data_IF_020211667786
#
_entry.id   IF_020211667786
#
_cell.length_a   1.000
_cell.length_b   1.000
_cell.length_c   1.000
_cell.angle_alpha   90.00
_cell.angle_beta   90.00
_cell.angle_gamma   90.00
#
_symmetry.space_group_name_H-M   'P 1'
#
loop_
_entity.id
_entity.type
_entity.pdbx_description
1 polymer ?
#
# COMPACT_ATOMS: atom_id res chain seq x y z
N UNK A 1 -18.36 -11.79 21.44
CA UNK A 1 -18.07 -10.62 22.00
C UNK A 1 -17.16 -10.60 23.18
N UNK A 2 -16.01 -10.50 22.85
CA UNK A 2 -14.98 -10.54 24.01
C UNK A 2 -14.57 -8.73 23.73
N UNK A 3 -14.75 -8.05 23.94
CA UNK A 3 -13.69 -6.83 23.85
C UNK A 3 -12.82 -7.03 24.15
N UNK A 4 -11.68 -6.61 23.05
CA UNK A 4 -9.97 -7.10 23.64
C UNK A 4 -9.53 -5.84 24.12
N UNK A 5 -9.43 -5.77 24.98
CA UNK A 5 -8.90 -4.95 25.77
C UNK A 5 -7.47 -4.78 25.27
N UNK A 6 -6.38 -3.95 25.07
CA UNK A 6 -5.75 -3.36 24.72
C UNK A 6 -4.96 -2.91 26.32
N UNK A 7 -3.97 -3.87 26.76
CA UNK A 7 -3.19 -3.35 27.53
C UNK A 7 -1.95 -2.67 27.28
N UNK A 8 -2.01 -1.29 27.06
CA UNK A 8 -1.11 -0.28 26.38
C UNK A 8 0.25 -0.55 27.64
N UNK A 9 1.10 -0.60 26.84
CA UNK A 9 2.29 -0.59 27.49
C UNK A 9 2.45 0.48 28.59
N UNK A 10 3.18 -0.20 29.74
CA UNK A 10 2.57 1.09 31.10
C UNK A 10 3.65 2.49 30.91
N UNK A 11 2.90 3.61 30.77
CA UNK A 11 3.26 4.64 31.12
C UNK A 11 5.12 5.03 32.31
N UNK A 12 5.07 3.94 32.45
CA UNK A 12 6.65 3.86 32.80
C UNK A 12 7.65 3.34 32.45
N UNK A 13 7.23 2.77 30.77
CA UNK A 13 8.21 2.36 30.03
C UNK A 13 8.89 3.88 29.00
N UNK A 14 7.44 4.00 28.58
CA UNK A 14 7.58 5.56 28.09
C UNK A 14 8.41 6.67 28.61
N UNK A 15 8.26 6.81 30.03
CA UNK A 15 8.77 7.93 30.83
C UNK A 15 10.35 7.66 30.44
N UNK A 16 10.74 6.23 30.71
CA UNK A 16 12.40 5.66 30.40
C UNK A 16 13.23 6.04 29.35
N UNK A 17 12.65 6.42 28.00
CA UNK A 17 13.19 6.57 27.05
C UNK A 17 13.15 7.78 26.82
N UNK A 18 12.49 9.14 27.59
CA UNK A 18 12.48 10.50 27.00
C UNK A 18 13.85 11.35 27.76
N UNK A 19 14.84 10.58 28.58
CA UNK A 19 15.86 11.21 28.91
C UNK A 19 17.24 11.84 27.68
N UNK A 20 17.40 11.04 27.19
CA UNK A 20 18.61 11.40 26.31
C UNK A 20 18.23 12.15 24.90
N UNK A 21 18.05 13.88 25.39
CA UNK A 21 18.09 14.39 24.27
C UNK A 21 19.54 15.05 23.77
N UNK A 22 19.77 14.74 22.72
CA UNK A 22 20.83 15.53 22.01
C UNK A 22 20.47 15.48 20.26
N UNK A 23 19.34 15.88 19.66
CA UNK A 23 19.93 16.33 18.51
C UNK A 23 18.60 17.52 18.37
N UNK A 24 18.62 19.04 18.67
CA UNK A 24 18.14 20.07 18.49
C UNK A 24 19.60 20.77 17.05
N UNK A 25 18.61 20.27 16.36
CA UNK A 25 19.64 21.43 14.85
C UNK A 25 20.18 19.80 13.51
N UNK A 26 19.06 21.02 12.40
CA UNK A 26 19.87 20.83 10.63
C UNK A 26 18.27 19.52 10.34
N UNK A 27 17.18 20.04 10.37
CA UNK A 27 16.56 20.53 9.48
C UNK A 27 16.56 21.16 8.65
N UNK A 28 17.27 21.03 6.99
CA UNK A 28 17.77 22.26 6.13
C UNK A 28 16.18 22.63 5.68
N UNK A 29 15.86 24.10 6.03
CA UNK A 29 14.60 24.90 5.34
C UNK A 29 15.42 25.03 3.82
N UNK A 30 14.30 24.37 2.71
CA UNK A 30 14.44 24.88 1.50
C UNK A 30 13.36 25.72 0.96
N UNK A 31 14.05 26.49 0.22
CA UNK A 31 12.91 27.67 -0.35
C UNK A 31 11.36 26.98 -1.11
N UNK A 32 10.44 27.70 -0.87
CA UNK A 32 9.32 27.76 -2.02
C UNK A 32 9.57 28.01 -3.09
N UNK A 33 9.49 27.26 -4.15
CA UNK A 33 10.06 26.46 -5.57
C UNK A 33 8.63 28.05 -6.06
N UNK A 34 9.09 28.34 -6.99
CA UNK A 34 8.19 29.77 -7.83
C UNK A 34 7.94 28.45 -9.06
N UNK A 35 6.66 28.25 -9.43
CA UNK A 35 6.10 27.65 -10.31
C UNK A 35 6.32 28.08 -11.47
N UNK A 36 7.13 28.00 -12.49
CA UNK A 36 7.70 28.35 -13.94
C UNK A 36 6.54 27.46 -14.61
N UNK A 37 5.60 28.38 -15.25
CA UNK A 37 4.69 28.30 -16.00
C UNK A 37 5.34 27.80 -17.32
N UNK A 38 6.20 26.73 -17.92
CA UNK A 38 6.51 26.39 -19.49
C UNK A 38 4.91 25.96 -19.76
N UNK A 39 4.91 26.51 -20.73
CA UNK A 39 3.91 25.20 -21.63
C UNK A 39 4.72 25.11 -22.46
N UNK A 40 4.76 23.42 -22.16
CA UNK A 40 4.92 22.27 -24.01
C UNK A 40 4.38 21.33 -23.65
N UNK A 41 3.78 20.52 -24.23
CA UNK A 41 2.62 19.62 -24.23
C UNK A 41 2.60 18.69 -23.01
N UNK A 42 1.72 17.77 -22.40
CA UNK A 42 1.96 16.83 -21.41
C UNK A 42 1.38 15.29 -22.28
N UNK A 43 1.26 14.95 -23.26
CA UNK A 43 0.51 14.05 -23.66
C UNK A 43 1.62 13.36 -24.65
N UNK A 44 2.74 13.96 -25.21
CA UNK A 44 3.92 13.30 -25.73
C UNK A 44 4.72 12.27 -24.96
N UNK A 45 4.89 12.63 -23.56
CA UNK A 45 5.88 12.06 -22.63
C UNK A 45 5.06 10.76 -21.98
N UNK A 46 3.66 11.17 -22.15
CA UNK A 46 3.18 9.51 -21.48
C UNK A 46 3.01 8.69 -22.72
N UNK A 47 2.67 8.70 -23.68
CA UNK A 47 2.53 8.60 -24.94
C UNK A 47 3.92 7.53 -25.44
N UNK A 48 5.09 8.20 -25.19
CA UNK A 48 6.61 7.19 -25.30
C UNK A 48 6.49 6.54 -23.96
N UNK A 49 6.33 6.90 -23.11
CA UNK A 49 6.27 5.83 -21.85
C UNK A 49 5.27 4.48 -22.21
N UNK A 50 4.30 4.90 -22.32
CA UNK A 50 3.41 4.08 -22.88
C UNK A 50 4.11 2.82 -24.51
N UNK A 51 4.52 3.55 -24.92
CA UNK A 51 5.27 3.13 -26.05
C UNK A 51 6.37 1.76 -25.57
N UNK A 52 7.62 2.79 -24.94
CA UNK A 52 8.32 1.81 -24.30
C UNK A 52 8.24 0.43 -23.57
N UNK A 53 7.04 0.92 -22.81
CA UNK A 53 6.67 -0.58 -22.48
C UNK A 53 6.04 -1.59 -23.10
N UNK A 54 5.27 -1.30 -23.88
CA UNK A 54 4.86 -1.81 -25.43
C UNK A 54 6.34 -2.90 -25.76
N UNK A 55 7.23 -1.96 -26.28
CA UNK A 55 7.81 -2.89 -27.06
C UNK A 55 8.84 -3.57 -25.93
N UNK A 56 8.78 -3.72 -24.38
CA UNK A 56 8.81 -4.48 -23.70
C UNK A 56 8.16 -5.90 -23.46
N UNK A 57 6.96 -5.61 -23.32
CA UNK A 57 5.82 -6.60 -23.33
C UNK A 57 5.81 -7.60 -24.48
N UNK A 58 5.59 -6.76 -25.93
CA UNK A 58 5.55 -7.30 -27.04
C UNK A 58 6.98 -8.50 -28.00
N UNK A 59 7.91 -8.34 -26.74
CA UNK A 59 9.18 -9.30 -27.20
C UNK A 59 8.07 -11.16 -26.97
N UNK A 60 8.50 -11.81 -28.29
CA UNK A 60 7.55 -13.07 -28.53
C UNK A 60 8.50 -13.88 -27.79
N UNK A 61 9.77 -14.15 -27.27
CA UNK A 61 10.29 -14.90 -26.71
C UNK A 61 10.65 -15.44 -25.76
N UNK A 62 11.21 -13.76 -24.68
CA UNK A 62 11.26 -13.75 -23.43
C UNK A 62 11.28 -12.31 -22.98
N UNK A 63 10.44 -12.50 -21.70
CA UNK A 63 10.45 -11.18 -21.32
C UNK A 63 11.50 -10.72 -19.98
N UNK A 64 11.88 -9.43 -19.90
CA UNK A 64 13.17 -9.07 -19.55
C UNK A 64 12.72 -8.47 -18.05
N UNK A 65 12.21 -9.25 -17.43
CA UNK A 65 11.34 -9.03 -15.90
C UNK A 65 12.48 -7.61 -15.30
N UNK A 66 13.89 -7.56 -15.18
CA UNK A 66 15.25 -6.84 -14.89
C UNK A 66 14.43 -4.96 -15.65
N UNK A 67 14.71 -5.14 -16.83
CA UNK A 67 14.98 -3.99 -17.33
C UNK A 67 13.05 -3.82 -17.04
N UNK A 68 12.04 -4.73 -17.13
CA UNK A 68 10.50 -4.46 -16.48
C UNK A 68 10.73 -3.44 -15.68
N UNK A 69 11.47 -3.85 -14.39
CA UNK A 69 11.40 -3.78 -13.00
C UNK A 69 11.76 -2.61 -12.99
N UNK A 70 12.98 -2.17 -13.91
CA UNK A 70 14.09 -0.56 -13.73
C UNK A 70 12.52 0.35 -14.23
N UNK A 71 12.21 0.11 -15.67
CA UNK A 71 11.30 1.50 -16.00
C UNK A 71 9.53 1.42 -15.06
N UNK A 72 9.47 0.19 -14.80
CA UNK A 72 8.13 0.09 -13.56
C UNK A 72 8.57 1.30 -12.65
N UNK A 73 9.71 0.86 -11.88
CA UNK A 73 10.09 2.31 -10.67
C UNK A 73 9.06 3.36 -10.44
N UNK A 74 9.36 4.17 -11.72
CA UNK A 74 9.20 5.61 -11.73
C UNK A 74 7.96 5.78 -12.46
N UNK A 75 6.73 4.40 -12.26
CA UNK A 75 5.21 4.38 -12.88
C UNK A 75 5.31 3.67 -13.76
N UNK A 76 3.72 3.25 -13.31
CA UNK A 76 3.42 2.32 -15.10
C UNK A 76 2.06 2.61 -15.62
N UNK A 77 1.90 2.98 -17.17
CA UNK A 77 0.94 3.30 -17.53
C UNK A 77 -0.05 2.68 -16.99
N UNK A 78 -1.68 2.89 -17.34
CA UNK A 78 -2.79 2.35 -16.53
C UNK A 78 -3.03 0.97 -17.70
N UNK A 79 -2.76 1.48 -18.81
CA UNK A 79 -3.22 0.37 -20.15
C UNK A 79 -2.25 -1.04 -19.96
N UNK A 80 -1.40 -1.00 -19.25
CA UNK A 80 -0.35 -2.28 -18.98
C UNK A 80 -0.05 -2.47 -17.82
N UNK A 81 -0.38 -1.63 -16.96
CA UNK A 81 -0.65 -2.26 -15.52
C UNK A 81 -0.60 -3.40 -15.47
N UNK A 82 -1.71 -3.95 -15.31
CA UNK A 82 -2.37 -5.05 -15.18
C UNK A 82 -0.80 -6.68 -15.34
N UNK A 83 -0.34 -6.47 -17.05
CA UNK A 83 0.85 -7.02 -17.30
C UNK A 83 1.58 -7.06 -16.44
N UNK A 84 2.26 -5.89 -16.16
CA UNK A 84 3.46 -4.88 -15.96
C UNK A 84 3.83 -5.93 -14.46
N UNK A 85 2.33 -5.90 -13.27
CA UNK A 85 2.12 -6.30 -12.26
C UNK A 85 2.66 -7.77 -12.24
N UNK A 86 2.17 -8.21 -12.91
CA UNK A 86 1.62 -9.74 -13.37
C UNK A 86 3.54 -10.41 -13.54
N UNK A 87 4.26 -9.97 -14.08
CA UNK A 87 5.39 -9.98 -14.60
C UNK A 87 6.26 -9.82 -13.11
N UNK A 88 6.30 -8.78 -12.56
CA UNK A 88 7.17 -8.34 -11.91
C UNK A 88 6.72 -8.93 -10.30
N UNK A 89 5.81 -9.14 -10.10
CA UNK A 89 5.15 -10.32 -8.81
C UNK A 89 5.57 -11.47 -9.15
N UNK A 90 5.71 -12.43 -10.22
CA UNK A 90 5.65 -13.26 -10.82
C UNK A 90 5.17 -14.26 -10.69
N UNK A 91 3.90 -13.80 -10.98
CA UNK A 91 2.97 -14.19 -11.35
C UNK A 91 2.95 -15.11 -13.21
N UNK A 92 3.50 -14.32 -13.88
CA UNK A 92 3.80 -14.68 -15.15
C UNK A 92 5.15 -15.28 -15.18
N UNK A 93 5.27 -16.14 -15.44
CA UNK A 93 6.87 -16.49 -16.10
C UNK A 93 7.58 -15.72 -17.53
N UNK A 94 8.80 -15.24 -17.39
CA UNK A 94 9.48 -14.70 -18.62
C UNK A 94 9.38 -15.20 -19.73
N UNK A 95 9.13 -16.50 -19.49
CA UNK A 95 8.94 -17.26 -21.01
C UNK A 95 7.74 -17.35 -22.07
N UNK A 96 7.90 -16.50 -22.98
CA UNK A 96 6.30 -16.32 -23.39
C UNK A 96 6.17 -17.60 -24.17
N UNK A 97 6.80 -18.54 -24.46
CA UNK A 97 6.05 -19.79 -25.58
C UNK A 97 5.11 -20.96 -24.85
N UNK A 98 5.21 -20.61 -23.82
CA UNK A 98 3.72 -21.40 -23.21
C UNK A 98 2.79 -20.57 -22.13
N UNK A 99 3.12 -19.19 -22.20
CA UNK A 99 1.57 -18.12 -21.39
C UNK A 99 0.66 -18.62 -21.38
N UNK A 100 -0.41 -18.57 -22.49
CA UNK A 100 -1.14 -19.19 -22.49
C UNK A 100 -1.63 -20.69 -22.19
N UNK A 101 -0.99 -21.49 -22.28
CA UNK A 101 -1.35 -22.84 -21.26
C UNK A 101 -1.13 -22.88 -19.85
N UNK A 102 0.18 -21.43 -19.39
CA UNK A 102 0.24 -21.64 -18.17
C UNK A 102 -0.86 -21.03 -17.08
N UNK A 103 -1.52 -19.50 -17.78
CA UNK A 103 -2.76 -18.50 -17.57
C UNK A 103 -3.77 -19.83 -17.77
N UNK A 104 -3.80 -20.42 -18.24
CA UNK A 104 -4.85 -21.62 -18.66
C UNK A 104 -5.09 -22.82 -17.26
N UNK A 105 -3.42 -23.19 -16.73
CA UNK A 105 -3.73 -23.94 -15.69
C UNK A 105 -3.87 -22.87 -14.25
N UNK A 106 -3.43 -21.64 -13.94
CA UNK A 106 -3.55 -20.88 -13.26
C UNK A 106 -5.09 -20.58 -13.29
N UNK A 107 -5.88 -20.40 -14.00
CA UNK A 107 -7.23 -20.30 -13.69
C UNK A 107 -8.12 -21.31 -12.98
N UNK A 108 -7.70 -22.43 -14.23
CA UNK A 108 -7.97 -24.10 -13.37
C UNK A 108 -7.64 -24.11 -12.13
N UNK A 109 -6.68 -23.70 -11.67
CA UNK A 109 -6.23 -24.17 -9.81
C UNK A 109 -6.91 -23.38 -9.43
N UNK A 110 -7.45 -21.87 -9.74
CA UNK A 110 -7.93 -21.19 -9.46
C UNK A 110 -9.30 -21.32 -9.18
N UNK A 111 -10.24 -21.97 -9.70
CA UNK A 111 -11.49 -22.52 -10.01
C UNK A 111 -11.91 -23.43 -9.25
N UNK A 112 -10.55 -24.53 -8.63
CA UNK A 112 -10.44 -25.75 -7.70
C UNK A 112 -10.50 -24.98 -6.51
N UNK A 113 -9.81 -23.82 -6.39
CA UNK A 113 -9.60 -23.04 -4.92
C UNK A 113 -11.39 -22.74 -4.65
N UNK A 114 -11.89 -22.21 -5.37
CA UNK A 114 -13.46 -21.64 -5.64
C UNK A 114 -14.13 -22.61 -5.19
N UNK A 115 -14.03 -23.64 -5.82
CA UNK A 115 -15.09 -25.14 -5.83
C UNK A 115 -15.31 -25.71 -4.32
N UNK A 116 -14.13 -25.00 -3.30
CA UNK A 116 -13.64 -25.74 -2.18
C UNK A 116 -14.27 -24.38 -0.66
N UNK A 117 -14.84 -23.32 -1.38
CA UNK A 117 -15.65 -22.31 -0.26
C UNK A 117 -16.43 -22.68 -0.08
N UNK A 118 -16.84 -22.59 1.28
CA UNK A 118 -18.05 -22.86 2.04
C UNK A 118 -19.05 -21.61 2.11
N UNK A 119 -19.85 -21.02 1.19
CA UNK A 119 -21.42 -19.93 1.32
C UNK A 119 -21.33 -19.46 3.13
N UNK A 120 -21.33 -20.54 3.98
CA UNK A 120 -21.94 -20.06 5.06
C UNK A 120 -21.14 -19.94 6.16
N UNK A 121 -19.78 -18.71 5.77
CA UNK A 121 -18.69 -18.81 6.45
C UNK A 121 -18.92 -17.77 7.28
N UNK A 122 -18.95 -17.30 8.65
CA UNK A 122 -18.83 -16.07 9.44
C UNK A 122 -17.49 -14.92 8.88
N UNK A 123 -16.67 -15.29 7.79
CA UNK A 123 -15.50 -14.80 7.27
C UNK A 123 -16.56 -14.25 6.50
N UNK A 124 -16.78 -14.65 5.51
CA UNK A 124 -17.93 -14.58 3.90
C UNK A 124 -18.64 -12.99 4.23
N UNK A 125 -19.60 -13.61 5.70
CA UNK A 125 -20.54 -12.35 5.82
C UNK A 125 -19.88 -10.97 6.57
N UNK A 126 -18.66 -10.92 7.13
CA UNK A 126 -17.90 -10.06 7.27
C UNK A 126 -16.95 -9.27 6.23
N UNK A 127 -16.73 -10.16 5.42
CA UNK A 127 -16.06 -9.39 4.21
C UNK A 127 -17.15 -9.10 3.56
N UNK A 128 -18.30 -9.39 2.99
CA UNK A 128 -19.30 -9.04 2.53
C UNK A 128 -20.07 -7.50 2.86
N UNK A 129 -20.23 -7.54 4.32
CA UNK A 129 -20.40 -6.83 5.05
C UNK A 129 -19.03 -5.23 5.27
N UNK A 130 -17.81 -5.58 5.16
CA UNK A 130 -17.09 -4.96 5.03
C UNK A 130 -17.00 -3.97 3.49
N UNK A 131 -16.95 -4.74 2.18
CA UNK A 131 -17.22 -4.32 1.00
C UNK A 131 -18.26 -2.98 1.09
N UNK A 132 -19.12 -3.88 1.32
CA UNK A 132 -20.16 -3.29 0.98
C UNK A 132 -20.62 -1.57 2.12
N UNK A 133 -19.41 -1.37 2.99
CA UNK A 133 -19.76 -0.36 3.90
C UNK A 133 -18.40 0.72 3.91
N UNK A 134 -17.66 -0.06 2.79
CA UNK A 134 -16.31 1.17 1.93
C UNK A 134 -17.01 1.54 0.37
N UNK A 135 -17.92 0.79 0.27
CA UNK A 135 -18.85 1.21 -1.16
C UNK A 135 -19.51 2.40 -0.92
N UNK A 136 -20.07 2.39 0.21
CA UNK A 136 -20.84 3.45 0.95
C UNK A 136 -19.94 4.53 1.34
N UNK A 137 -18.44 5.02 1.66
CA UNK A 137 -17.79 5.97 1.76
C UNK A 137 -18.00 6.96 0.75
N UNK A 138 -17.70 8.30 0.93
CA UNK A 138 -17.45 9.21 0.14
C UNK A 138 -16.07 9.52 0.46
N UNK A 139 -15.10 8.21 0.66
CA UNK A 139 -13.24 8.66 0.61
C UNK A 139 -12.92 8.29 -0.49
N UNK A 140 -11.64 8.46 -0.61
CA UNK A 140 -10.42 7.96 -1.55
C UNK A 140 -10.81 6.74 -1.97
N UNK A 141 -10.70 6.03 -1.09
CA UNK A 141 -10.94 4.61 -1.08
C UNK A 141 -12.23 4.14 -1.91
N UNK A 142 -13.05 4.43 -1.47
CA UNK A 142 -14.25 4.24 -2.70
C UNK A 142 -13.82 3.80 -4.13
N UNK A 143 -13.16 5.07 -4.63
CA UNK A 143 -12.85 4.89 -6.00
C UNK A 143 -12.33 3.56 -6.09
N UNK A 144 -11.38 2.48 -5.54
CA UNK A 144 -10.91 1.36 -5.89
C UNK A 144 -12.47 -0.19 -5.79
N UNK A 145 -13.36 0.55 -5.53
CA UNK A 145 -14.74 -0.68 -5.43
C UNK A 145 -15.12 -0.46 -6.86
N UNK A 146 -15.30 0.37 -7.82
CA UNK A 146 -15.64 0.32 -9.22
C UNK A 146 -15.14 0.18 -10.15
N UNK A 147 -14.97 -0.51 -11.22
CA UNK A 147 -14.26 -0.37 -12.71
C UNK A 147 -14.80 0.48 -12.99
N UNK A 148 -14.31 1.87 -13.93
CA UNK A 148 -14.64 2.75 -14.52
C UNK A 148 -14.66 2.09 -16.03
N UNK A 149 -14.03 1.40 -16.60
CA UNK A 149 -13.97 0.54 -17.91
C UNK A 149 -15.07 -0.41 -17.71
N UNK A 150 -16.22 -0.06 -18.13
CA UNK A 150 -17.28 -0.97 -18.64
C UNK A 150 -16.93 -2.35 -18.90
N UNK A 151 -15.62 -2.19 -19.93
CA UNK A 151 -15.55 -3.79 -20.39
C UNK A 151 -14.56 -5.03 -19.53
N UNK A 152 -14.31 -4.50 -18.39
CA UNK A 152 -13.70 -5.08 -17.22
C UNK A 152 -14.64 -5.73 -16.70
N UNK A 153 -16.51 -5.68 -16.48
CA UNK A 153 -17.64 -5.89 -15.58
C UNK A 153 -17.24 -5.25 -14.55
N UNK A 154 -18.04 -5.36 -13.32
CA UNK A 154 -18.50 -4.79 -12.17
C UNK A 154 -17.83 -5.95 -11.19
N UNK A 155 -17.44 -5.25 -10.38
CA UNK A 155 -16.72 -5.76 -8.89
C UNK A 155 -17.65 -6.00 -8.25
N UNK A 156 -17.94 -7.12 -7.95
CA UNK A 156 -18.86 -7.98 -6.96
C UNK A 156 -18.52 -8.85 -5.88
N UNK A 157 -19.10 -8.10 -4.42
CA UNK A 157 -18.71 -8.83 -3.04
C UNK A 157 -18.18 -9.86 -3.37
N UNK A 158 -18.24 -11.45 -3.91
CA UNK A 158 -18.06 -12.55 -4.05
C UNK A 158 -16.96 -12.47 -4.45
N UNK A 159 -16.15 -11.77 -5.53
CA UNK A 159 -14.94 -11.91 -5.66
C UNK A 159 -14.15 -11.64 -4.12
N UNK A 160 -13.98 -10.60 -3.33
CA UNK A 160 -13.39 -10.66 -2.20
C UNK A 160 -13.48 -11.76 -1.42
N UNK A 161 -14.40 -12.02 -1.73
CA UNK A 161 -14.83 -13.60 -0.29
C UNK A 161 -13.66 -14.85 -1.25
N UNK A 162 -13.71 -14.57 -2.14
CA UNK A 162 -13.22 -15.64 -3.04
C UNK A 162 -11.34 -15.79 -2.36
N UNK A 163 -11.02 -14.48 -2.91
CA UNK A 163 -9.60 -13.95 -2.38
C UNK A 163 -9.11 -14.11 -1.32
N UNK A 164 -10.05 -13.16 -0.70
CA UNK A 164 -9.66 -13.28 0.85
C UNK A 164 -9.84 -14.85 1.57
N UNK A 165 -10.98 -15.58 1.46
CA UNK A 165 -11.31 -17.01 1.84
C UNK A 165 -10.00 -18.03 1.56
N UNK A 166 -10.18 -17.79 -0.06
CA UNK A 166 -8.34 -18.96 -0.28
C UNK A 166 -7.10 -18.30 0.25
N UNK A 167 -6.90 -16.96 0.58
CA UNK A 167 -5.57 -17.11 0.93
C UNK A 167 -5.71 -16.96 2.70
N UNK A 168 -6.87 -17.03 3.35
CA UNK A 168 -6.68 -17.21 4.87
C UNK A 168 -6.30 -18.76 4.63
N UNK A 169 -6.64 -19.61 3.46
CA UNK A 169 -6.57 -21.10 3.96
C UNK A 169 -5.59 -21.70 3.04
N UNK A 170 -4.80 -20.86 2.94
CA UNK A 170 -3.47 -20.67 2.31
C UNK A 170 -2.28 -20.11 3.07
N UNK A 171 -2.53 -19.62 4.33
CA UNK A 171 -1.83 -18.76 4.86
C UNK A 171 -0.52 -19.57 5.96
N UNK A 172 0.65 -18.70 5.76
CA UNK A 172 1.54 -20.08 6.38
C UNK A 172 1.02 -19.61 7.99
N UNK A 173 1.14 -17.91 8.30
CA UNK A 173 0.64 -17.81 9.49
C UNK A 173 -0.15 -18.49 10.26
N UNK A 174 -1.11 -18.61 9.78
CA UNK A 174 -2.51 -18.86 9.92
C UNK A 174 -3.29 -17.80 10.63
N UNK A 175 -3.31 -16.61 10.00
CA UNK A 175 -3.92 -15.53 9.91
C UNK A 175 -5.48 -15.71 10.21
N UNK A 176 -6.12 -14.73 11.02
CA UNK A 176 -7.66 -14.69 10.86
C UNK A 176 -7.97 -13.67 10.19
N UNK A 177 -9.20 -13.27 9.10
CA UNK A 177 -9.60 -11.89 8.62
C UNK A 177 -9.59 -10.85 9.42
N UNK A 178 -8.99 -9.86 8.75
CA UNK A 178 -9.31 -8.71 9.14
C UNK A 178 -9.63 -7.89 8.15
N UNK A 179 -10.25 -7.03 8.50
CA UNK A 179 -11.20 -6.21 7.07
C UNK A 179 -10.28 -5.53 6.80
N UNK A 180 -9.15 -4.65 6.76
CA UNK A 180 -8.21 -4.24 6.22
C UNK A 180 -7.88 -5.27 4.91
N UNK A 181 -7.53 -6.27 5.18
CA UNK A 181 -7.19 -7.21 3.90
C UNK A 181 -8.11 -6.63 2.48
N UNK A 182 -9.65 -6.32 2.79
CA UNK A 182 -10.61 -5.78 1.92
C UNK A 182 -10.03 -4.08 0.89
N UNK A 183 -9.17 -3.75 1.66
CA UNK A 183 -8.49 -2.73 0.93
C UNK A 183 -7.54 -3.16 0.28
N UNK A 184 -6.44 -4.04 0.85
CA UNK A 184 -5.46 -4.23 0.08
C UNK A 184 -5.93 -5.56 -1.45
N UNK A 185 -7.18 -6.01 -1.23
CA UNK A 185 -7.49 -6.50 -2.38
C UNK A 185 -8.42 -5.95 -3.47
N UNK A 186 -8.89 -4.38 -3.01
CA UNK A 186 -9.49 -3.75 -4.29
C UNK A 186 -8.67 -3.16 -5.24
N UNK A 187 -7.67 -2.86 -5.06
CA UNK A 187 -6.72 -2.36 -5.88
C UNK A 187 -6.38 -3.33 -7.01
N UNK A 188 -5.85 -4.69 -6.97
CA UNK A 188 -5.45 -5.75 -7.61
C UNK A 188 -6.70 -6.29 -8.42
N UNK A 189 -7.87 -6.04 -8.23
CA UNK A 189 -9.29 -6.58 -8.43
C UNK A 189 -9.32 -5.50 -9.54
N UNK A 190 -9.20 -4.25 -9.11
CA UNK A 190 -9.39 -2.85 -10.04
C UNK A 190 -8.52 -3.18 -11.19
N UNK A 191 -7.08 -3.34 -11.21
CA UNK A 191 -6.20 -3.22 -11.94
C UNK A 191 -6.63 -4.32 -13.39
N UNK A 192 -6.36 -5.66 -12.30
CA UNK A 192 -6.33 -7.07 -12.99
C UNK A 192 -7.90 -7.53 -13.87
N UNK A 193 -8.11 -7.79 -15.30
CA UNK A 193 -9.45 -7.68 -15.81
C UNK A 193 -10.01 -9.68 -14.98
N UNK A 194 -8.89 -10.58 -15.05
CA UNK A 194 -9.32 -11.81 -15.14
C UNK A 194 -9.00 -11.72 -12.84
N UNK A 195 -10.05 -12.56 -12.13
CA UNK A 195 -9.98 -12.83 -11.15
C UNK A 195 -9.38 -13.81 -10.48
N UNK A 196 -9.26 -14.47 -11.12
CA UNK A 196 -7.53 -15.22 -10.94
C UNK A 196 -6.26 -14.95 -11.25
N UNK A 197 -6.23 -14.11 -11.65
CA UNK A 197 -4.88 -12.69 -11.93
C UNK A 197 -4.81 -11.65 -11.20
N UNK A 198 -5.79 -11.31 -10.24
CA UNK A 198 -5.90 -10.84 -9.57
C UNK A 198 -5.84 -11.78 -7.94
N UNK A 199 -6.06 -12.95 -7.57
CA UNK A 199 -5.84 -13.74 -6.76
C UNK A 199 -4.38 -13.95 -6.76
N UNK A 200 -3.71 -14.45 -7.98
CA UNK A 200 -2.21 -14.51 -8.17
C UNK A 200 -1.41 -13.44 -7.71
N UNK A 201 -1.76 -12.53 -7.97
CA UNK A 201 -1.21 -10.60 -7.66
C UNK A 201 -1.22 -10.66 -5.69
N UNK A 202 -2.75 -10.78 -5.51
CA UNK A 202 -2.53 -10.81 -3.84
C UNK A 202 -2.01 -11.93 -3.11
N UNK A 203 -1.97 -13.14 -3.60
CA UNK A 203 -0.80 -14.16 -2.81
C UNK A 203 0.21 -13.53 -3.09
N UNK A 204 0.85 -13.31 -4.31
CA UNK A 204 1.86 -12.81 -4.19
C UNK A 204 2.49 -11.67 -2.89
N UNK A 205 1.44 -10.52 -3.29
CA UNK A 205 1.55 -9.58 -1.97
C UNK A 205 1.74 -10.26 -0.69
N UNK A 206 0.69 -10.95 0.14
CA UNK A 206 0.53 -11.62 1.10
C UNK A 206 1.93 -12.26 1.53
N UNK A 207 2.71 -12.92 0.64
CA UNK A 207 3.53 -13.87 0.92
C UNK A 207 4.65 -13.06 1.51
N UNK A 208 4.74 -11.64 1.47
CA UNK A 208 5.70 -10.39 1.98
C UNK A 208 4.69 -9.98 2.80
N UNK A 209 3.52 -9.58 2.91
CA UNK A 209 2.98 -8.84 4.06
C UNK A 209 2.00 -9.53 5.09
N UNK A 210 1.91 -10.53 5.15
CA UNK A 210 1.10 -11.65 5.66
C UNK A 210 1.96 -11.38 7.36
N UNK A 211 3.17 -11.18 7.82
CA UNK A 211 3.60 -11.04 8.88
C UNK A 211 2.50 -9.77 9.64
N UNK A 212 2.10 -8.78 9.05
CA UNK A 212 1.50 -7.61 9.27
C UNK A 212 0.05 -7.66 10.02
N UNK A 213 -0.46 -9.34 9.98
CA UNK A 213 -1.47 -9.31 9.95
C UNK A 213 -1.39 -10.30 11.42
N UNK A 214 -0.20 -10.85 11.64
CA UNK A 214 -0.19 -11.03 12.96
C UNK A 214 -0.34 -10.37 14.24
N UNK A 215 -0.34 -10.48 15.54
CA UNK A 215 -0.22 -9.41 16.75
C UNK A 215 1.02 -8.97 16.73
N UNK A 216 2.17 -10.28 16.62
CA UNK A 216 3.98 -9.58 16.94
C UNK A 216 4.29 -9.08 15.59
N UNK A 217 3.86 -8.90 14.85
CA UNK A 217 4.54 -8.64 13.13
C UNK A 217 3.69 -6.98 13.32
N UNK A 218 2.32 -7.11 13.85
CA UNK A 218 2.20 -5.57 13.64
C UNK A 218 2.72 -4.73 14.48
N UNK A 219 3.01 -5.28 15.76
CA UNK A 219 3.24 -4.58 17.12
C UNK A 219 5.09 -3.71 16.64
N UNK A 220 5.63 -5.03 16.56
CA UNK A 220 6.92 -4.82 15.59
C UNK A 220 6.90 -3.71 14.40
N UNK A 221 6.28 -3.59 13.79
CA UNK A 221 5.62 -2.44 12.73
C UNK A 221 5.46 -1.19 13.01
N UNK A 222 4.46 -1.10 14.36
CA UNK A 222 4.19 0.02 14.52
C UNK A 222 5.13 0.90 15.80
N UNK A 223 5.93 -0.10 16.37
CA UNK A 223 6.86 0.27 17.27
C UNK A 223 7.63 0.88 16.07
N UNK A 224 8.21 0.22 15.52
CA UNK A 224 9.57 0.68 14.90
C UNK A 224 9.19 1.89 14.21
N UNK A 225 8.22 2.23 13.64
CA UNK A 225 7.71 3.51 12.83
C UNK A 225 7.45 4.54 14.10
N UNK A 226 6.49 4.23 15.08
CA UNK A 226 6.63 5.16 16.40
C UNK A 226 8.18 5.58 16.84
N UNK A 227 9.12 4.72 16.60
CA UNK A 227 10.67 5.05 17.10
C UNK A 227 10.99 5.61 15.93
N UNK A 228 10.85 5.54 14.79
CA UNK A 228 11.42 6.59 13.98
C UNK A 228 10.34 7.76 13.47
N UNK A 229 9.44 7.67 14.07
CA UNK A 229 8.56 9.23 13.95
C UNK A 229 9.09 10.05 15.21
N UNK A 230 9.43 9.45 16.34
CA UNK A 230 10.13 10.18 17.46
C UNK A 230 11.26 10.79 17.41
N UNK A 231 11.77 10.35 16.98
CA UNK A 231 13.25 10.58 16.67
C UNK A 231 13.36 11.60 15.31
N UNK A 232 12.25 11.68 14.43
CA UNK A 232 12.78 12.13 13.50
C UNK A 232 11.64 13.53 13.28
N UNK A 233 10.36 13.74 13.88
CA UNK A 233 9.51 14.08 14.26
C UNK A 233 8.83 14.67 15.28
N UNK A 234 9.50 15.28 16.51
CA UNK A 234 9.58 14.85 17.55
C UNK A 234 8.42 16.38 18.55
N UNK A 235 8.43 17.43 17.58
CA UNK A 235 7.33 18.28 17.87
C UNK A 235 6.17 18.13 17.02
N UNK A 236 5.80 17.07 16.04
CA UNK A 236 4.63 16.48 15.87
C UNK A 236 4.20 15.61 16.69
N UNK A 237 5.00 14.57 17.41
CA UNK A 237 4.71 13.76 18.16
C UNK A 237 4.40 14.01 19.60
N UNK A 238 4.64 15.43 20.19
CA UNK A 238 3.92 16.50 20.92
C UNK A 238 3.09 16.78 20.68
N UNK A 239 3.00 17.41 19.59
CA UNK A 239 1.54 17.54 19.49
C UNK A 239 0.39 16.79 19.30
N UNK A 240 0.87 15.48 18.62
CA UNK A 240 -0.56 14.45 19.22
C UNK A 240 -0.71 14.28 20.29
N UNK A 241 0.22 14.44 21.58
CA UNK A 241 -0.19 14.04 22.80
C UNK A 241 -0.80 14.81 23.22
N UNK A 242 -0.84 16.43 22.66
CA UNK A 242 -1.61 17.57 23.63
C UNK A 242 -2.51 17.25 22.93
N UNK A 243 -3.22 17.15 21.76
CA UNK A 243 -4.30 16.63 20.87
C UNK A 243 -5.04 15.29 21.23
N UNK A 244 -4.34 14.74 22.57
CA UNK A 244 -5.14 13.48 22.62
C UNK A 244 -5.27 12.74 21.46
N UNK A 245 -4.62 12.42 20.61
CA UNK A 245 -4.40 11.83 19.64
C UNK A 245 -3.62 10.79 19.14
N UNK A 246 -4.37 9.26 19.59
CA UNK A 246 -3.71 8.20 20.11
C UNK A 246 -2.82 7.54 18.42
N UNK A 247 -1.62 6.81 18.15
CA UNK A 247 -1.47 6.63 16.99
C UNK A 247 -1.55 5.38 16.58
N UNK A 248 -2.30 4.63 18.04
CA UNK A 248 -2.74 3.25 17.79
C UNK A 248 -4.10 3.07 17.06
N UNK A 249 -4.90 4.17 16.85
CA UNK A 249 -6.17 4.82 15.91
C UNK A 249 -5.91 4.79 14.64
N UNK A 250 -4.78 4.87 14.19
CA UNK A 250 -4.36 5.16 12.60
C UNK A 250 -3.52 4.73 12.44
N UNK A 251 -1.90 4.62 13.03
CA UNK A 251 -0.42 3.88 12.49
C UNK A 251 -1.24 2.09 12.11
N UNK A 252 -1.39 1.89 12.63
CA UNK A 252 -1.87 0.16 12.28
C UNK A 252 -2.21 -0.12 11.01
N UNK A 253 -3.58 0.73 10.43
CA UNK A 253 -4.00 0.67 9.23
C UNK A 253 -3.20 0.78 7.91
N UNK A 254 -2.38 2.08 8.30
CA UNK A 254 -1.22 2.27 7.59
C UNK A 254 -0.57 1.08 7.12
N UNK A 255 0.18 0.30 8.29
CA UNK A 255 1.09 -0.47 7.95
C UNK A 255 0.23 -1.85 7.68
N UNK A 256 -1.22 -2.48 7.70
CA UNK A 256 -1.60 -3.47 6.99
C UNK A 256 -1.99 -3.33 6.14
N UNK A 257 -2.39 -2.11 5.30
CA UNK A 257 -2.98 -1.46 4.39
C UNK A 257 -2.07 -1.06 2.93
N UNK A 258 -1.07 -0.77 3.55
CA UNK A 258 0.08 -0.30 2.63
C UNK A 258 -0.27 1.05 2.08
N UNK A 259 -1.41 1.65 2.79
CA UNK A 259 -2.16 3.16 2.30
C UNK A 259 -3.18 3.07 1.80
N UNK A 260 -3.65 1.46 1.44
CA UNK A 260 -4.91 1.63 0.20
C UNK A 260 -6.14 1.76 0.95
N UNK A 261 -6.17 2.33 2.07
CA UNK A 261 -7.15 2.88 3.30
C UNK A 261 -7.00 4.45 3.02
N UNK A 262 -5.93 4.93 2.72
CA UNK A 262 -5.60 6.69 2.61
C UNK A 262 -5.48 7.71 1.52
N UNK A 263 -4.80 6.80 0.77
CA UNK A 263 -4.37 7.24 -0.47
C UNK A 263 -5.85 7.09 -1.87
N UNK A 264 -5.77 8.75 -2.31
CA UNK A 264 -6.57 8.22 -4.13
C UNK A 264 -5.77 7.15 -4.76
N UNK A 265 -6.75 6.74 -5.36
CA UNK A 265 -6.45 5.56 -6.50
C UNK A 265 -5.26 6.23 -7.50
N UNK A 266 -4.76 7.09 -8.04
CA UNK A 266 -3.74 7.47 -8.46
C UNK A 266 -2.31 7.41 -8.06
N UNK A 267 -2.59 8.06 -6.46
CA UNK A 267 -1.44 7.76 -5.89
C UNK A 267 -1.09 6.56 -5.49
N UNK A 268 -2.33 5.79 -4.88
CA UNK A 268 -1.73 4.56 -4.60
C UNK A 268 -1.44 3.52 -5.45
N UNK A 269 -1.69 3.46 -6.65
CA UNK A 269 -1.01 3.04 -7.80
C UNK A 269 0.54 3.15 -8.03
N UNK A 270 0.56 4.52 -8.06
CA UNK A 270 1.83 4.84 -8.40
C UNK A 270 3.00 4.25 -7.31
N UNK A 271 2.16 4.62 -5.81
CA UNK A 271 3.15 4.00 -4.84
C UNK A 271 3.31 2.13 -5.23
N UNK A 272 2.75 1.55 -5.66
CA UNK A 272 2.53 0.21 -5.86
C UNK A 272 3.28 -0.11 -6.37
N UNK A 273 3.70 0.28 -8.01
CA UNK A 273 4.34 0.20 -9.02
C UNK A 273 5.50 0.22 -8.41
N UNK A 274 5.63 1.54 -7.14
CA UNK A 274 7.50 1.29 -6.70
C UNK A 274 7.50 0.18 -6.01
N UNK A 275 6.72 -0.53 -4.84
CA UNK A 275 6.74 -1.69 -4.07
C UNK A 275 6.92 -2.79 -4.93
N UNK A 276 6.33 -3.05 -6.17
CA UNK A 276 6.44 -4.01 -7.01
C UNK A 276 7.76 -4.25 -7.49
N UNK A 277 8.33 -3.11 -7.92
CA UNK A 277 9.00 -2.92 -9.08
C UNK A 277 10.91 -3.07 -8.38
N UNK A 278 10.95 -2.22 -6.91
CA UNK A 278 11.91 -1.88 -6.68
C UNK A 278 12.60 -2.89 -6.05
N UNK A 279 14.01 -3.14 -5.46
CA UNK A 279 14.76 -3.68 -4.82
C UNK A 279 13.98 -4.23 -3.35
N UNK A 280 14.00 -3.05 -3.00
CA UNK A 280 13.29 -2.90 -1.40
C UNK A 280 12.15 -2.86 -1.25
N UNK A 281 11.49 -2.93 -2.03
CA UNK A 281 10.19 -3.41 -2.14
C UNK A 281 8.99 -2.92 -0.97
N UNK A 282 8.47 -3.95 -0.33
CA UNK A 282 7.59 -3.84 0.68
C UNK A 282 8.54 -2.76 2.04
N UNK A 283 10.29 -3.20 2.34
CA UNK A 283 10.67 -2.18 3.24
C UNK A 283 10.58 -1.36 3.23
N UNK A 284 10.81 -0.51 1.90
CA UNK A 284 10.48 0.84 1.88
C UNK A 284 9.16 1.85 3.01
N UNK A 285 8.71 0.62 3.20
CA UNK A 285 6.55 1.18 3.34
C UNK A 285 7.22 2.54 5.18
N UNK A 286 7.49 2.06 5.90
CA UNK A 286 7.90 3.00 6.58
C UNK A 286 8.26 3.85 6.71
N UNK A 287 9.35 4.40 5.67
CA UNK A 287 9.90 5.02 5.27
C UNK A 287 8.83 6.12 4.55
N UNK A 288 8.00 5.60 3.88
CA UNK A 288 7.07 6.09 3.10
C UNK A 288 6.09 6.76 3.85
N UNK A 289 5.58 6.33 4.82
CA UNK A 289 4.53 6.79 6.06
C UNK A 289 5.14 8.07 7.03
N UNK A 290 6.61 7.67 6.90
CA UNK A 290 7.82 8.64 7.81
C UNK A 290 7.56 9.85 6.61
N UNK A 291 7.55 9.91 5.63
CA UNK A 291 7.56 10.80 4.62
C UNK A 291 6.44 11.36 4.36
N UNK A 292 5.45 10.91 4.46
CA UNK A 292 4.08 11.56 4.44
C UNK A 292 3.41 12.43 5.42
N UNK A 293 3.65 12.02 6.67
CA UNK A 293 3.52 12.55 7.86
C UNK A 293 4.52 13.85 7.93
N UNK A 294 6.08 13.96 7.19
CA UNK A 294 6.80 14.87 7.10
C UNK A 294 6.27 15.79 6.32
N UNK A 295 5.69 15.49 4.99
CA UNK A 295 5.11 16.48 3.76
C UNK A 295 3.89 17.41 4.54
N UNK A 296 2.87 16.51 5.54
CA UNK A 296 1.20 16.93 6.23
C UNK A 296 1.45 18.17 7.09
N UNK A 297 3.11 17.78 7.52
CA UNK A 297 4.05 18.39 8.66
C UNK A 297 3.24 19.60 9.50
N UNK A 298 3.52 20.99 8.61
CA UNK A 298 3.14 21.78 8.85
C UNK A 298 1.44 22.29 9.19
N UNK A 299 0.87 21.47 8.23
CA UNK A 299 -0.88 21.26 8.05
C UNK A 299 -0.99 20.76 9.19
N UNK A 300 -0.29 19.39 9.60
CA UNK A 300 -1.11 18.55 11.22
C UNK A 300 -0.59 19.63 12.19
N UNK A 301 0.18 20.60 12.56
CA UNK A 301 0.60 21.26 13.76
C UNK A 301 -0.43 22.44 13.57
N UNK A 302 -1.05 22.59 12.69
CA UNK A 302 -2.35 23.55 12.99
C UNK A 302 -3.51 23.45 13.35
N UNK A 303 -3.26 21.89 13.37
CA UNK A 303 -4.84 21.31 13.47
C UNK A 303 -5.17 20.84 15.34
N UNK A 304 -6.42 20.68 15.40
CA UNK A 304 -6.93 20.45 16.60
C UNK A 304 -7.05 18.58 16.56
N UNK A 305 -6.88 17.85 17.42
CA UNK A 305 -7.23 16.32 17.14
C UNK A 305 -7.95 15.46 16.55
N UNK A 306 -8.99 16.01 16.24
CA UNK A 306 -10.35 15.17 15.32
C UNK A 306 -9.75 15.71 13.95
N UNK A 307 -9.13 17.13 13.48
CA UNK A 307 -8.99 17.51 12.28
C UNK A 307 -7.87 16.50 11.61
N UNK A 308 -6.78 16.46 12.77
CA UNK A 308 -5.35 15.73 12.53
C UNK A 308 -6.28 14.26 12.14
N UNK A 309 -6.79 13.34 12.97
CA UNK A 309 -7.39 12.41 13.05
C UNK A 309 -8.29 12.15 10.92
N UNK A 310 -8.69 13.14 10.91
CA UNK A 310 -9.29 13.25 9.78
C UNK A 310 -8.73 13.11 8.79
N UNK A 311 -7.37 14.12 8.56
CA UNK A 311 -6.36 13.79 7.76
C UNK A 311 -5.45 12.96 7.37
N UNK A 312 -4.98 12.32 8.61
CA UNK A 312 -4.76 11.19 8.64
C UNK A 312 -5.29 9.71 8.25
N UNK A 313 -6.59 10.00 8.34
CA UNK A 313 -7.72 8.42 7.45
C UNK A 313 -7.63 9.31 6.32
N UNK A 314 -7.60 10.43 5.83
CA UNK A 314 -7.59 10.88 4.56
C UNK A 314 -6.76 11.37 3.68
N UNK A 315 -5.74 10.85 3.13
CA UNK A 315 -4.51 11.86 3.10
C UNK A 315 -4.90 12.57 1.59
N UNK A 316 -4.28 14.17 1.37
CA UNK A 316 -4.53 14.64 0.18
C UNK A 316 -4.71 13.94 -0.92
N UNK A 317 -5.33 14.27 -2.13
CA UNK A 317 -5.16 13.76 -3.41
C UNK A 317 -3.73 14.62 -4.16
N UNK A 318 -4.23 16.03 -3.50
CA UNK A 318 -2.87 16.56 -4.08
C UNK A 318 -1.18 16.40 -4.06
N UNK A 319 -1.08 15.16 -2.83
CA UNK A 319 0.52 14.87 -2.83
C UNK A 319 1.01 14.77 -3.97
N UNK A 320 2.18 14.93 -4.59
CA UNK A 320 3.15 14.51 -5.15
C UNK A 320 3.86 13.27 -4.54
N UNK A 321 3.38 12.06 -4.77
CA UNK A 321 3.67 10.72 -4.82
C UNK A 321 5.32 10.46 -4.99
N UNK A 322 5.87 10.90 -6.57
CA UNK A 322 7.00 10.77 -6.49
C UNK A 322 7.95 11.37 -5.61
N UNK A 323 7.78 12.65 -5.29
CA UNK A 323 8.38 13.53 -4.16
C UNK A 323 8.42 12.49 -3.08
N UNK A 324 7.41 11.88 -2.32
CA UNK A 324 6.95 11.10 -1.18
C UNK A 324 8.24 10.18 -1.05
N UNK A 325 7.91 9.75 -2.44
CA UNK A 325 9.00 8.04 -2.48
C UNK A 325 10.60 8.86 -2.43
N UNK A 326 11.02 9.54 -3.36
CA UNK A 326 12.53 10.43 -3.03
C UNK A 326 12.67 10.15 -2.07
N UNK A 327 11.26 11.08 -0.91
CA UNK A 327 11.83 11.12 0.14
C UNK A 327 12.20 10.46 1.69
N UNK A 328 11.19 8.74 1.43
CA UNK A 328 11.17 7.69 1.90
C UNK A 328 12.51 6.99 1.87
N UNK A 329 13.22 7.09 -0.05
CA UNK A 329 14.46 6.51 0.32
C UNK A 329 15.38 7.53 0.83
N UNK A 330 15.84 8.48 1.10
CA UNK A 330 16.42 9.68 1.64
C UNK A 330 16.60 9.32 3.19
N UNK A 331 14.60 9.14 3.87
CA UNK A 331 15.23 9.21 5.09
C UNK A 331 15.70 7.58 5.32
N UNK A 332 14.86 6.89 4.25
CA UNK A 332 15.46 5.55 4.70
C UNK A 332 16.89 5.22 4.67
N UNK A 333 18.24 6.25 3.51
CA UNK A 333 19.33 6.50 3.88
C UNK A 333 20.11 6.78 4.82
N UNK A 334 19.04 7.66 5.72
CA UNK A 334 19.74 8.69 6.71
C UNK A 334 19.76 7.35 8.15
N UNK A 335 18.38 6.75 8.14
CA UNK A 335 18.33 5.63 9.11
C UNK A 335 19.39 4.84 9.51
N UNK A 336 19.34 4.23 7.94
CA UNK A 336 20.08 3.05 7.56
C UNK A 336 22.14 3.70 8.16
N UNK A 337 22.08 4.97 7.36
CA UNK A 337 23.65 5.32 7.83
C UNK A 337 24.16 5.94 9.73
N UNK A 338 22.86 6.30 10.23
CA UNK A 338 23.01 7.29 11.43
C UNK A 338 22.67 5.84 12.87
N UNK A 339 22.67 4.27 11.97
CA UNK A 339 22.03 3.64 13.16
C UNK A 339 21.13 3.56 14.03
N UNK A 340 20.20 4.37 13.59
CA UNK A 340 19.14 4.70 14.36
C UNK A 340 18.07 3.20 14.90
N UNK A 341 18.60 2.03 13.83
CA UNK A 341 17.93 1.24 14.44
C UNK A 341 18.51 -0.21 14.18
#
# INVERSE_FOLDING_TARGET
>A
MEKIHFESPSSDMLSTLLRNNALSGLVPEFPAGEIQEDGLEPDSAADERLERFRELLDNETHMNVHKLAKEARNGVPEEVRSEVWKYILGVLRPEKSDEISYQQKLQKEYNEFVSHIYDDDEVVRRVVHEVRRLKALSTSTAQFFSREDKSKGKLDENMFVRLISIQLGRSRMQIEYYPTMVRLVAPLLQVNRAESDAYYCFDALMKKHEAFFTRDGLNRAVTNFLTLLRALEPEFVSHLESEEVEPNSWVPAWMQTLLAGQLARPLLLRLWDTYFASSEGLELHTYVCLAVVTWMRDELLDQEGPDISESLLNLPSTMFMDQIITRAYNIREDVVGRRLL
#
